data_IF_203448920918
#
_entry.id   IF_203448920918
#
_cell.length_a   1.000
_cell.length_b   1.000
_cell.length_c   1.000
_cell.angle_alpha   90.00
_cell.angle_beta   90.00
_cell.angle_gamma   90.00
#
_symmetry.space_group_name_H-M   'P 1'
#
loop_
_entity.id
_entity.type
_entity.pdbx_description
1 polymer ?
#
# COMPACT_ATOMS: atom_id res chain seq x y z
N UNK A 1 7.24 7.92 7.17
CA UNK A 1 6.10 7.57 6.06
C UNK A 1 7.20 6.32 5.83
N UNK A 2 6.65 4.99 6.06
CA UNK A 2 6.89 3.52 5.88
C UNK A 2 7.32 3.21 4.29
N UNK A 3 8.79 2.22 3.75
CA UNK A 3 9.13 2.09 2.70
C UNK A 3 9.09 0.85 2.29
N UNK A 4 8.65 0.00 1.61
CA UNK A 4 8.39 -1.87 2.15
C UNK A 4 10.13 -1.67 1.29
N UNK A 5 10.70 -2.55 2.20
CA UNK A 5 12.22 -4.01 1.31
C UNK A 5 11.27 -4.54 -0.04
N UNK A 6 11.57 -4.48 -0.75
CA UNK A 6 11.51 -4.74 -2.11
C UNK A 6 12.35 -5.94 -2.31
N UNK A 7 13.74 -5.45 -1.64
CA UNK A 7 14.76 -6.95 -1.90
C UNK A 7 14.54 -8.49 -0.83
N UNK A 8 13.93 -7.75 0.35
CA UNK A 8 13.26 -9.16 0.95
C UNK A 8 11.90 -9.28 1.55
N UNK A 9 10.96 -9.17 0.29
CA UNK A 9 9.67 -8.60 0.58
C UNK A 9 8.97 -9.71 1.63
N UNK A 10 8.21 -9.13 2.34
CA UNK A 10 7.39 -10.23 3.50
C UNK A 10 5.97 -9.83 3.41
N UNK A 11 4.99 -11.10 3.45
CA UNK A 11 3.58 -11.18 3.22
C UNK A 11 2.99 -9.91 4.38
N UNK A 12 4.13 -10.10 5.23
CA UNK A 12 2.95 -9.35 6.86
C UNK A 12 3.45 -7.53 6.62
N UNK A 13 4.15 -7.27 5.38
CA UNK A 13 4.25 -5.71 4.88
C UNK A 13 3.21 -5.82 4.23
N UNK A 14 2.80 -6.89 2.91
CA UNK A 14 1.96 -6.86 1.84
C UNK A 14 0.71 -6.75 2.82
N UNK A 15 0.31 -7.50 3.69
CA UNK A 15 -1.13 -7.22 4.75
C UNK A 15 -1.12 -5.88 4.99
N UNK A 16 -0.06 -5.10 5.89
CA UNK A 16 0.01 -4.04 6.35
C UNK A 16 -0.11 -2.77 5.55
N UNK A 17 0.42 -3.27 4.15
CA UNK A 17 -0.05 -1.96 2.96
C UNK A 17 -1.56 -2.03 2.38
N UNK A 18 -2.04 -3.52 2.48
CA UNK A 18 -3.72 -3.57 2.40
C UNK A 18 -4.47 -2.83 3.73
N UNK A 19 -4.42 -3.06 4.76
CA UNK A 19 -5.02 -2.75 5.77
C UNK A 19 -4.78 -1.00 5.58
N UNK A 20 -3.46 -0.83 5.68
CA UNK A 20 -3.46 0.87 5.26
C UNK A 20 -4.37 1.62 4.00
N UNK A 21 -4.30 0.54 3.12
CA UNK A 21 -5.10 1.63 1.92
C UNK A 21 -6.75 1.17 2.32
N UNK A 22 -6.69 0.27 3.28
CA UNK A 22 -8.48 0.12 3.28
C UNK A 22 -8.50 1.36 4.63
N UNK A 23 -7.86 1.80 5.44
CA UNK A 23 -8.51 2.51 6.33
C UNK A 23 -7.95 3.46 5.64
N UNK A 24 -7.19 4.39 4.82
CA UNK A 24 -6.75 5.64 3.82
C UNK A 24 -8.07 5.85 2.82
N UNK A 25 -9.24 4.39 2.45
CA UNK A 25 -10.37 4.99 1.83
C UNK A 25 -11.52 5.33 2.88
N UNK A 26 -11.52 4.64 4.22
CA UNK A 26 -12.62 5.39 5.24
C UNK A 26 -12.25 6.48 5.82
N UNK A 27 -11.05 7.17 5.92
CA UNK A 27 -10.65 8.53 6.26
C UNK A 27 -10.92 8.90 5.05
N UNK A 28 -10.60 9.06 3.78
CA UNK A 28 -11.55 9.51 2.56
C UNK A 28 -13.21 9.88 2.74
N UNK A 29 -13.57 8.89 3.33
CA UNK A 29 -15.26 8.96 3.10
C UNK A 29 -15.57 9.73 4.30
N UNK A 30 -14.84 9.72 5.50
CA UNK A 30 -15.20 10.54 6.86
C UNK A 30 -15.00 12.12 6.16
N UNK A 31 -13.65 12.35 5.89
CA UNK A 31 -13.74 13.66 5.66
C UNK A 31 -14.48 14.44 4.29
N UNK A 32 -14.92 13.28 3.09
CA UNK A 32 -15.62 14.21 2.13
C UNK A 32 -17.20 14.25 3.08
N UNK A 33 -17.28 13.32 3.74
CA UNK A 33 -19.08 13.54 4.47
C UNK A 33 -18.78 15.21 5.36
N UNK A 34 -17.42 15.54 5.84
CA UNK A 34 -17.65 16.64 6.78
C UNK A 34 -16.90 17.92 5.73
N UNK A 35 -17.05 17.69 3.98
CA UNK A 35 -16.60 18.73 3.31
C UNK A 35 -15.40 19.14 3.44
N UNK A 36 -14.09 18.86 3.68
CA UNK A 36 -12.89 18.64 3.98
C UNK A 36 -12.15 18.29 2.97
N UNK A 37 -12.23 19.29 1.75
CA UNK A 37 -11.75 18.84 0.64
C UNK A 37 -10.44 18.62 0.38
N UNK A 38 -9.73 19.55 1.17
CA UNK A 38 -8.48 19.73 1.35
C UNK A 38 -7.54 18.32 1.50
N UNK A 39 -8.28 18.00 3.13
CA UNK A 39 -7.94 16.62 3.46
C UNK A 39 -7.99 15.01 2.49
N UNK A 40 -9.37 15.16 1.75
CA UNK A 40 -9.42 14.24 0.71
C UNK A 40 -8.08 14.35 -0.54
N UNK A 41 -8.06 15.29 -0.88
CA UNK A 41 -6.96 15.54 -1.56
C UNK A 41 -5.47 14.82 -0.95
N UNK A 42 -5.26 15.32 -0.12
CA UNK A 42 -4.22 15.03 0.39
C UNK A 42 -4.35 13.32 0.53
N UNK A 43 -5.09 12.75 1.43
CA UNK A 43 -5.75 10.74 1.65
C UNK A 43 -5.40 10.97 0.03
N UNK A 44 -6.19 11.08 -0.82
CA UNK A 44 -6.22 10.15 -1.93
C UNK A 44 -4.57 9.75 -2.56
N UNK A 45 -3.77 11.24 -2.47
CA UNK A 45 -2.14 11.29 -2.94
C UNK A 45 -1.74 10.02 -1.97
N UNK A 46 -2.26 9.67 -1.02
CA UNK A 46 -1.26 8.81 -0.18
C UNK A 46 -1.94 7.53 -0.40
N UNK A 47 -3.00 7.43 -0.81
CA UNK A 47 -3.54 6.22 -1.04
C UNK A 47 -2.86 5.52 -2.38
N UNK A 48 -3.29 6.67 -3.46
CA UNK A 48 -2.48 6.30 -4.17
C UNK A 48 -0.20 5.67 -4.55
N UNK A 49 -0.11 6.66 -3.41
CA UNK A 49 1.46 5.84 -2.98
C UNK A 49 1.17 4.33 -2.49
N UNK A 50 0.33 4.33 -1.37
CA UNK A 50 0.20 2.53 -0.55
C UNK A 50 -0.44 2.10 -1.72
N UNK A 51 -0.85 2.69 -2.86
CA UNK A 51 -1.52 1.23 -3.82
C UNK A 51 -0.20 0.82 -5.11
N UNK A 52 0.31 1.89 -5.28
CA UNK A 52 1.85 1.88 -5.63
C UNK A 52 2.71 1.19 -5.56
N UNK A 53 2.79 1.03 -4.03
CA UNK A 53 4.13 -0.05 -2.72
C UNK A 53 3.46 -1.26 -2.93
N UNK A 54 2.08 -1.28 -2.71
CA UNK A 54 1.39 -2.53 -2.50
C UNK A 54 1.75 -3.30 -3.91
N UNK A 55 1.69 -3.09 -5.25
CA UNK A 55 1.73 -3.98 -6.30
C UNK A 55 2.70 -3.85 -6.70
N UNK A 56 4.13 -2.81 -6.35
CA UNK A 56 5.12 -3.53 -6.13
C UNK A 56 6.09 -4.66 -5.42
N UNK A 57 5.33 -4.35 -4.22
CA UNK A 57 5.66 -5.93 -2.94
C UNK A 57 5.25 -7.33 -3.65
N UNK A 58 3.77 -6.89 -4.12
CA UNK A 58 3.07 -8.45 -4.80
C UNK A 58 3.83 -8.65 -6.05
N UNK A 59 4.12 -8.31 -6.81
CA UNK A 59 5.29 -8.59 -7.85
C UNK A 59 6.45 -8.68 -7.40
N UNK A 60 6.84 -8.41 -6.18
CA UNK A 60 8.62 -8.90 -5.63
C UNK A 60 8.49 -10.18 -4.78
N UNK A 61 7.25 -9.96 -4.23
CA UNK A 61 7.19 -11.81 -3.80
C UNK A 61 6.43 -12.71 -4.98
N UNK A 62 5.79 -12.05 -6.21
CA UNK A 62 5.71 -13.64 -7.10
C UNK A 62 7.05 -13.80 -7.73
N UNK A 63 7.94 -12.96 -7.96
CA UNK A 63 9.18 -13.37 -8.21
C UNK A 63 10.19 -14.30 -7.42
N UNK A 64 10.03 -14.07 -6.39
CA UNK A 64 10.53 -14.84 -5.18
C UNK A 64 9.54 -16.38 -4.82
N UNK A 65 8.69 -16.48 -5.69
CA UNK A 65 7.80 -17.50 -5.63
C UNK A 65 8.33 -18.44 -6.68
N UNK A 66 8.65 -17.76 -8.20
CA UNK A 66 8.72 -18.44 -9.59
C UNK A 66 10.22 -18.37 -9.68
N UNK A 67 11.19 -18.04 -9.01
CA UNK A 67 12.78 -17.98 -9.07
C UNK A 67 12.65 -18.73 -7.70
N UNK A 68 12.86 -19.63 -7.07
CA UNK A 68 13.52 -20.54 -6.50
C UNK A 68 14.73 -20.66 -6.80
N UNK A 69 15.55 -19.81 -5.61
CA UNK A 69 17.01 -19.77 -5.76
C UNK A 69 17.41 -20.89 -5.75
N UNK A 70 18.63 -21.25 -6.96
CA UNK A 70 19.39 -22.42 -7.25
C UNK A 70 19.83 -22.40 -6.55
N UNK A 71 19.82 -23.09 -5.03
CA UNK A 71 21.88 -23.09 -4.56
C UNK A 71 22.23 -24.36 -4.60
#
# INVERSE_FOLDING_TARGET
MYTPNYFNPSWDEYMNLLRWEARLAQEIELHSQRRNWNEVAVLKREKQKVAIRRKCLKAALQHRKTSPITI
#
